data_IF_233882623949
#
_entry.id   IF_233882623949
#
_cell.length_a   1.000
_cell.length_b   1.000
_cell.length_c   1.000
_cell.angle_alpha   90.00
_cell.angle_beta   90.00
_cell.angle_gamma   90.00
#
_symmetry.space_group_name_H-M   'P 1'
#
loop_
_entity.id
_entity.type
_entity.pdbx_description
1 polymer ?
#
# COMPACT_ATOMS: atom_id res chain seq x y z
N UNK A 1 0.87 14.39 -19.07
CA UNK A 1 0.92 13.60 -17.60
C UNK A 1 -0.41 13.49 -17.33
N UNK A 2 -0.92 12.35 -17.88
CA UNK A 2 -2.51 11.37 -17.44
C UNK A 2 -1.93 11.38 -15.89
N UNK A 3 -2.06 11.86 -14.95
CA UNK A 3 -2.07 11.22 -13.58
C UNK A 3 -2.71 11.44 -12.17
N UNK A 4 -2.63 10.76 -11.86
CA UNK A 4 -3.57 10.89 -10.22
C UNK A 4 -3.17 12.20 -9.32
N UNK A 5 -3.69 13.41 -9.07
CA UNK A 5 -3.52 13.96 -8.37
C UNK A 5 -3.34 14.17 -7.40
N UNK A 6 -3.97 13.02 -6.69
CA UNK A 6 -3.76 12.72 -4.99
C UNK A 6 -3.83 10.81 -5.42
N UNK A 7 -3.17 10.22 -4.44
CA UNK A 7 -3.38 8.89 -4.39
C UNK A 7 -3.62 8.22 -2.91
N UNK A 8 -4.54 7.57 -2.87
CA UNK A 8 -4.69 6.98 -1.26
C UNK A 8 -4.60 6.00 -1.50
N UNK A 9 -3.68 5.13 -0.27
CA UNK A 9 -3.57 3.95 -0.27
C UNK A 9 -3.90 3.25 1.06
N UNK A 10 -4.72 1.92 1.16
CA UNK A 10 -5.29 1.64 2.04
C UNK A 10 -4.79 0.56 2.76
N UNK A 11 -4.06 -0.05 3.88
CA UNK A 11 -3.95 -1.22 4.06
C UNK A 11 -4.34 -1.55 5.16
N UNK A 12 -4.90 -3.01 5.32
CA UNK A 12 -5.55 -3.70 6.38
C UNK A 12 -4.76 -4.16 7.42
N UNK A 13 -3.46 -3.92 7.28
CA UNK A 13 -2.34 -4.66 8.14
C UNK A 13 -1.60 -3.01 8.40
N UNK A 14 -1.36 -2.89 9.83
CA UNK A 14 -0.92 -1.38 10.73
C UNK A 14 0.85 -1.83 10.67
N UNK A 15 1.15 -2.77 10.29
CA UNK A 15 2.91 -2.87 9.88
C UNK A 15 3.21 -2.94 8.58
N UNK A 16 2.45 -3.18 7.72
CA UNK A 16 2.84 -2.76 6.27
C UNK A 16 2.16 -0.87 6.04
N UNK A 17 2.00 -0.26 6.89
CA UNK A 17 1.82 0.61 6.73
C UNK A 17 3.21 1.50 7.67
N UNK A 18 3.01 0.93 8.35
CA UNK A 18 4.52 1.44 9.28
C UNK A 18 5.59 1.23 8.50
N UNK A 19 5.79 -0.04 8.01
CA UNK A 19 6.81 -0.10 7.03
C UNK A 19 7.07 0.79 5.67
N UNK A 20 5.86 1.06 5.03
CA UNK A 20 6.21 1.77 3.94
C UNK A 20 6.59 3.33 4.75
N UNK A 21 5.67 4.05 5.35
CA UNK A 21 6.00 5.09 5.92
C UNK A 21 7.56 5.62 6.68
N UNK A 22 7.76 4.43 7.35
CA UNK A 22 9.06 4.56 8.61
C UNK A 22 10.29 4.00 7.85
N UNK A 23 9.74 3.38 6.58
CA UNK A 23 10.94 3.26 5.57
C UNK A 23 11.80 1.68 6.30
N UNK A 24 11.90 0.89 7.65
CA UNK A 24 12.12 0.29 7.98
C UNK A 24 11.45 -1.04 7.82
N UNK A 25 12.22 -1.74 7.32
CA UNK A 25 12.33 -3.26 7.31
C UNK A 25 13.45 -4.14 6.51
N UNK A 26 13.68 -5.08 7.39
CA UNK A 26 14.66 -6.31 7.63
C UNK A 26 14.12 -7.58 6.37
N UNK A 27 14.90 -7.90 5.36
CA UNK A 27 14.86 -8.88 4.48
C UNK A 27 14.07 -9.19 3.75
N UNK A 28 13.08 -10.24 2.63
CA UNK A 28 12.54 -9.75 1.41
C UNK A 28 11.49 -8.74 1.55
N UNK A 29 11.08 -8.26 2.39
CA UNK A 29 10.18 -6.98 2.67
C UNK A 29 10.64 -5.74 2.19
N UNK A 30 12.42 -5.41 2.21
CA UNK A 30 12.51 -4.44 1.84
C UNK A 30 12.72 -4.06 0.30
N UNK A 31 12.60 -5.30 -0.78
CA UNK A 31 12.56 -5.08 -2.08
C UNK A 31 11.28 -4.70 -2.35
N UNK A 32 9.91 -5.03 -1.84
CA UNK A 32 8.87 -4.92 -2.08
C UNK A 32 8.24 -3.56 -1.62
N UNK A 33 8.48 -3.06 -0.59
CA UNK A 33 8.68 -1.32 0.24
C UNK A 33 9.10 -0.68 -0.51
N UNK A 34 10.72 -0.72 -1.40
CA UNK A 34 11.56 0.04 -1.76
C UNK A 34 10.89 0.22 -3.46
N UNK A 35 10.25 -0.83 -4.29
CA UNK A 35 9.11 -0.51 -4.85
C UNK A 35 7.98 -0.17 -5.67
N UNK A 36 7.41 0.14 -4.03
CA UNK A 36 6.41 0.86 -3.95
C UNK A 36 6.57 2.26 -3.94
N UNK A 37 8.15 2.29 -3.22
CA UNK A 37 8.76 3.78 -2.54
C UNK A 37 8.78 4.49 -4.23
N UNK A 38 9.62 3.86 -4.98
CA UNK A 38 9.89 4.06 -6.39
C UNK A 38 8.82 4.35 -6.96
N UNK A 39 7.49 3.32 -7.29
CA UNK A 39 6.01 3.90 -7.63
C UNK A 39 5.57 5.22 -7.39
N UNK A 40 5.82 5.36 -6.13
CA UNK A 40 4.68 6.59 -5.47
C UNK A 40 5.61 7.88 -5.59
N UNK A 41 7.41 7.68 -5.71
CA UNK A 41 7.85 9.05 -6.19
C UNK A 41 7.90 9.76 -7.44
N UNK A 42 7.00 9.20 -7.90
CA UNK A 42 6.06 9.30 -9.66
C UNK A 42 4.74 10.21 -9.28
N UNK A 43 4.60 10.10 -7.93
CA UNK A 43 3.01 10.71 -8.12
C UNK A 43 3.28 11.92 -7.30
N UNK A 44 1.89 12.99 -7.80
CA UNK A 44 2.99 13.92 -7.01
C UNK A 44 2.06 14.32 -5.53
N UNK A 45 1.09 13.60 -5.06
CA UNK A 45 0.72 13.67 -3.43
C UNK A 45 0.40 11.90 -3.40
N UNK A 46 0.40 11.77 -2.02
CA UNK A 46 0.42 10.01 -2.35
C UNK A 46 0.03 10.43 -0.65
N UNK A 47 -0.67 9.13 0.01
CA UNK A 47 -0.83 8.86 1.20
C UNK A 47 -1.30 7.42 1.73
N UNK A 48 -0.96 6.99 2.47
CA UNK A 48 -0.40 5.53 3.04
C UNK A 48 -1.76 5.69 4.33
N UNK A 49 -2.30 5.17 5.03
CA UNK A 49 -3.21 4.67 6.13
C UNK A 49 -4.06 3.45 6.24
N UNK A 50 -3.80 3.15 7.90
CA UNK A 50 -4.82 2.10 8.00
C UNK A 50 -6.22 2.12 7.76
N UNK A 51 -6.80 1.09 7.67
CA UNK A 51 -8.20 1.08 7.15
C UNK A 51 -8.54 -0.74 7.78
N UNK A 52 -9.74 -0.50 9.09
CA UNK A 52 -9.83 -1.90 9.13
C UNK A 52 -10.03 -2.61 7.98
N UNK A 53 -9.89 -4.47 8.57
CA UNK A 53 -10.15 -5.21 7.38
C UNK A 53 -11.66 -5.14 6.82
N UNK A 54 -12.59 -4.70 7.80
CA UNK A 54 -14.41 -4.77 7.75
C UNK A 54 -14.49 -3.61 6.91
N UNK A 55 -13.64 -2.63 6.73
CA UNK A 55 -14.12 -1.58 5.79
C UNK A 55 -13.35 -1.48 4.61
N UNK A 56 -12.23 -2.74 4.17
CA UNK A 56 -11.52 -2.85 3.43
C UNK A 56 -12.09 -4.13 2.66
N UNK A 57 -13.28 -4.48 2.71
CA UNK A 57 -14.02 -5.49 2.09
C UNK A 57 -14.09 -6.13 0.28
N UNK A 58 -14.08 -4.86 -0.15
CA UNK A 58 -14.03 -5.23 -1.86
C UNK A 58 -12.35 -5.79 -1.56
N UNK A 59 -11.58 -4.81 -1.34
CA UNK A 59 -10.15 -5.27 -1.75
C UNK A 59 -10.22 -6.85 -1.10
N UNK A 60 -10.32 -7.37 0.33
CA UNK A 60 -10.85 -8.91 0.41
C UNK A 60 -10.86 -9.65 -0.28
N UNK A 61 -12.71 -9.36 -0.93
CA UNK A 61 -13.09 -10.46 -1.25
C UNK A 61 -12.21 -10.84 -2.89
N UNK A 62 -11.91 -9.31 -3.56
CA UNK A 62 -11.05 -9.24 -4.49
C UNK A 62 -9.79 -10.29 -4.81
N UNK A 63 -9.15 -10.43 -3.25
CA UNK A 63 -8.22 -11.29 -3.05
C UNK A 63 -7.99 -12.33 -2.96
N UNK A 64 -9.22 -12.95 -2.56
CA UNK A 64 -10.10 -14.42 -2.45
C UNK A 64 -10.44 -15.23 -3.78
N UNK A 65 -10.94 -14.27 -4.40
CA UNK A 65 -11.20 -14.77 -5.46
C UNK A 65 -10.56 -15.08 -6.86
N UNK A 66 -9.15 -14.32 -6.57
CA UNK A 66 -8.03 -14.46 -7.37
C UNK A 66 -7.23 -16.02 -6.86
N UNK A 67 -7.32 -15.95 -5.40
CA UNK A 67 -6.67 -17.46 -4.65
C UNK A 67 -7.12 -18.66 -4.70
N UNK A 68 -8.84 -19.04 -5.48
CA UNK A 68 -9.42 -20.08 -5.65
C UNK A 68 -9.08 -20.40 -7.47
#
# INVERSE_FOLDING_TARGET
KQGHNKVIIQFAKLEVVKAICDRQLAGASIYLVRRIQQILSRENKWFVRYLPRENNHVADALAKMTCE
#
